data_IF_371165848635
#
_entry.id   IF_371165848635
#
_cell.length_a   1.000
_cell.length_b   1.000
_cell.length_c   1.000
_cell.angle_alpha   90.00
_cell.angle_beta   90.00
_cell.angle_gamma   90.00
#
_symmetry.space_group_name_H-M   'P 1'
#
loop_
_entity.id
_entity.type
_entity.pdbx_description
1 polymer ?
#
# COMPACT_ATOMS: atom_id res chain seq x y z
N UNK A 1 -5.63 -53.34 62.06
CA UNK A 1 -6.83 -53.46 62.46
C UNK A 1 -7.35 -51.73 62.61
N UNK A 2 -8.00 -50.86 61.87
CA UNK A 2 -8.50 -49.86 62.25
C UNK A 2 -9.94 -49.37 61.54
N UNK A 3 -10.97 -48.40 61.93
CA UNK A 3 -12.48 -49.01 62.27
C UNK A 3 -13.10 -48.28 60.70
N UNK A 4 -13.81 -48.82 60.43
CA UNK A 4 -15.21 -48.08 59.26
C UNK A 4 -15.82 -46.80 60.26
N UNK A 5 -15.67 -45.78 59.64
CA UNK A 5 -16.97 -44.77 60.08
C UNK A 5 -17.40 -43.77 58.83
N UNK A 6 -18.89 -44.47 58.43
CA UNK A 6 -19.43 -43.47 57.99
C UNK A 6 -19.16 -41.92 57.24
N UNK A 7 -20.14 -42.18 55.96
CA UNK A 7 -21.20 -41.33 55.44
C UNK A 7 -21.70 -40.00 56.19
N UNK A 8 -21.69 -38.83 55.56
CA UNK A 8 -21.74 -37.88 55.53
C UNK A 8 -22.24 -36.88 54.29
N UNK A 9 -23.48 -36.81 53.48
CA UNK A 9 -24.06 -36.38 52.78
C UNK A 9 -23.71 -35.10 52.80
N UNK A 10 -22.77 -33.60 52.28
CA UNK A 10 -23.25 -32.19 52.17
C UNK A 10 -23.73 -31.94 50.09
N UNK A 11 -25.08 -31.98 49.81
CA UNK A 11 -24.90 -31.13 49.11
C UNK A 11 -24.66 -30.03 49.10
N UNK A 12 -23.59 -29.87 47.44
CA UNK A 12 -24.13 -28.48 46.67
C UNK A 12 -24.04 -29.02 45.43
N UNK A 13 -25.46 -28.29 45.01
CA UNK A 13 -26.19 -28.53 44.02
C UNK A 13 -25.02 -27.21 42.92
N UNK A 14 -24.63 -27.95 42.25
CA UNK A 14 -24.86 -27.36 40.88
C UNK A 14 -24.29 -25.93 40.13
N UNK A 15 -23.01 -25.65 39.85
CA UNK A 15 -22.59 -24.07 39.47
C UNK A 15 -21.49 -24.78 38.38
N UNK A 16 -21.58 -26.08 38.22
CA UNK A 16 -20.34 -26.17 36.98
C UNK A 16 -20.54 -26.61 35.44
N UNK A 17 -21.98 -26.53 35.33
CA UNK A 17 -22.34 -26.83 34.12
C UNK A 17 -22.60 -26.07 32.84
N UNK A 18 -22.11 -24.94 33.11
CA UNK A 18 -22.58 -23.83 31.94
C UNK A 18 -21.17 -23.35 31.81
N UNK A 19 -19.94 -24.58 31.30
CA UNK A 19 -18.75 -23.48 31.02
C UNK A 19 -18.06 -24.14 29.54
N UNK A 20 -19.38 -25.45 29.29
CA UNK A 20 -19.16 -26.21 27.86
C UNK A 20 -19.78 -26.06 26.71
N UNK A 21 -20.37 -24.27 26.11
CA UNK A 21 -19.65 -24.92 24.81
C UNK A 21 -19.70 -23.03 24.48
N UNK A 22 -19.45 -22.62 25.21
CA UNK A 22 -18.96 -21.34 24.56
C UNK A 22 -17.34 -21.10 23.88
N UNK A 23 -16.54 -22.23 24.75
CA UNK A 23 -15.26 -22.15 23.92
C UNK A 23 -15.26 -22.60 22.23
N UNK A 24 -15.87 -23.53 22.31
CA UNK A 24 -16.37 -24.46 20.95
C UNK A 24 -17.11 -23.73 19.73
N UNK A 25 -17.72 -22.69 20.12
CA UNK A 25 -18.43 -21.53 19.37
C UNK A 25 -17.44 -20.59 19.14
N UNK A 26 -16.50 -19.90 20.52
CA UNK A 26 -15.51 -18.99 20.16
C UNK A 26 -14.75 -19.54 19.00
N UNK A 27 -14.07 -20.48 19.52
CA UNK A 27 -13.06 -21.06 18.33
C UNK A 27 -13.69 -21.34 17.27
N UNK A 28 -14.99 -21.92 16.63
CA UNK A 28 -15.26 -21.43 15.34
C UNK A 28 -15.88 -20.76 14.47
N UNK A 29 -16.03 -19.50 15.66
CA UNK A 29 -16.02 -17.97 15.13
C UNK A 29 -14.64 -17.54 14.94
N UNK A 30 -14.34 -18.00 15.58
CA UNK A 30 -12.91 -17.06 15.32
C UNK A 30 -12.14 -18.09 13.85
N UNK A 31 -12.42 -19.23 13.86
CA UNK A 31 -11.74 -19.92 12.27
C UNK A 31 -12.44 -19.24 11.55
N UNK A 32 -13.71 -19.00 11.43
CA UNK A 32 -14.72 -18.20 10.32
C UNK A 32 -14.08 -16.55 9.92
N UNK A 33 -14.32 -15.67 10.81
CA UNK A 33 -13.57 -14.43 11.30
C UNK A 33 -11.81 -14.74 10.06
N UNK A 34 -11.21 -15.84 10.56
CA UNK A 34 -9.60 -15.16 9.88
C UNK A 34 -9.75 -16.11 8.94
N UNK A 35 -11.21 -17.10 8.31
CA UNK A 35 -11.28 -17.12 6.92
C UNK A 35 -11.21 -15.89 5.97
N UNK A 36 -12.50 -15.18 6.78
CA UNK A 36 -13.03 -14.14 5.95
C UNK A 36 -11.88 -12.78 5.99
N UNK A 37 -10.91 -12.80 6.55
CA UNK A 37 -10.20 -11.81 6.82
C UNK A 37 -8.81 -12.23 6.03
N UNK A 38 -8.08 -13.59 5.62
CA UNK A 38 -7.84 -14.38 4.61
C UNK A 38 -8.56 -13.55 2.93
N UNK A 39 -9.55 -14.09 2.92
CA UNK A 39 -10.64 -13.77 2.06
C UNK A 39 -10.32 -12.49 1.54
N UNK A 40 -10.39 -11.12 2.27
CA UNK A 40 -10.37 -9.70 2.16
C UNK A 40 -8.87 -9.52 2.33
N UNK A 41 -8.21 -9.71 2.72
CA UNK A 41 -6.72 -9.89 2.16
C UNK A 41 -6.24 -10.38 1.17
N UNK A 42 -6.46 -11.19 0.28
CA UNK A 42 -6.15 -11.98 -1.04
C UNK A 42 -7.37 -11.25 -2.24
N UNK A 43 -8.17 -10.43 -1.44
CA UNK A 43 -9.03 -9.44 -2.70
C UNK A 43 -8.16 -8.64 -2.27
N UNK A 44 -7.50 -7.98 -1.64
CA UNK A 44 -6.99 -6.61 -1.54
C UNK A 44 -5.55 -6.97 -2.02
N UNK A 45 -4.63 -7.81 -2.10
CA UNK A 45 -3.61 -8.25 -2.78
C UNK A 45 -3.77 -8.50 -4.51
N UNK A 46 -5.07 -8.98 -4.51
CA UNK A 46 -5.51 -9.07 -6.10
C UNK A 46 -5.64 -7.57 -7.10
N UNK A 47 -6.36 -7.05 -5.81
CA UNK A 47 -6.62 -5.85 -6.26
C UNK A 47 -5.39 -4.52 -7.03
N UNK A 48 -4.58 -4.63 -5.81
CA UNK A 48 -3.28 -3.52 -5.75
C UNK A 48 -2.09 -4.26 -6.94
N UNK A 49 -2.13 -5.63 -7.18
CA UNK A 49 -1.59 -6.08 -8.08
C UNK A 49 -2.39 -6.15 -9.55
N UNK A 50 -3.61 -5.61 -10.33
CA UNK A 50 -4.20 -5.24 -10.87
C UNK A 50 -3.76 -3.39 -11.07
N UNK A 51 -3.32 -2.90 -10.53
CA UNK A 51 -3.28 -1.29 -10.47
C UNK A 51 -1.52 -1.51 -10.97
N UNK A 52 -0.97 -2.36 -11.22
CA UNK A 52 -0.04 -2.74 -11.60
C UNK A 52 0.02 -2.40 -13.34
N UNK A 53 -0.87 -1.96 -13.58
CA UNK A 53 -0.97 -1.21 -15.05
C UNK A 53 0.15 -1.27 -15.59
N UNK A 54 0.73 -2.61 -16.98
CA UNK A 54 1.47 -2.39 -17.84
C UNK A 54 2.73 -2.45 -17.57
N UNK A 55 3.41 -3.57 -16.75
CA UNK A 55 4.95 -4.23 -17.03
C UNK A 55 4.78 -5.00 -18.43
N UNK A 56 4.87 -4.54 -19.62
CA UNK A 56 5.28 -5.53 -20.57
C UNK A 56 6.71 -5.69 -20.46
N UNK A 57 7.43 -6.78 -19.72
CA UNK A 57 8.79 -7.58 -19.97
C UNK A 57 8.83 -8.37 -21.40
N UNK A 58 9.89 -8.09 -21.71
CA UNK A 58 10.56 -7.55 -22.70
C UNK A 58 11.23 -7.25 -23.88
N UNK A 59 12.46 -6.09 -22.97
CA UNK A 59 13.70 -5.34 -23.88
C UNK A 59 14.29 -5.39 -22.29
N UNK A 60 15.86 -5.00 -22.32
CA UNK A 60 16.81 -5.19 -21.59
C UNK A 60 16.40 -4.03 -21.37
N UNK A 61 16.28 -4.43 -19.72
CA UNK A 61 16.26 -2.96 -18.69
C UNK A 61 17.69 -2.58 -18.53
N UNK A 62 17.97 -1.71 -19.38
CA UNK A 62 19.12 -0.56 -19.36
C UNK A 62 18.21 -0.02 -17.86
N UNK A 63 18.76 -0.69 -16.42
CA UNK A 63 18.75 0.04 -14.87
C UNK A 63 19.43 1.25 -15.28
N UNK A 64 19.23 2.43 -15.80
CA UNK A 64 19.24 3.69 -15.53
C UNK A 64 19.60 3.84 -14.00
N UNK A 65 20.62 3.85 -13.71
CA UNK A 65 20.95 3.85 -12.41
C UNK A 65 20.73 5.08 -12.04
N UNK A 66 19.70 5.62 -11.26
CA UNK A 66 19.10 6.96 -10.68
C UNK A 66 19.53 7.08 -9.25
N UNK A 67 21.27 6.94 -9.38
CA UNK A 67 21.77 7.01 -7.88
C UNK A 67 22.02 8.71 -8.29
N UNK A 68 21.65 9.70 -7.95
CA UNK A 68 21.88 11.10 -7.37
C UNK A 68 21.52 11.92 -8.81
N UNK A 69 20.47 12.27 -9.44
CA UNK A 69 20.33 13.63 -10.24
C UNK A 69 19.24 14.47 -8.98
N UNK A 70 19.93 15.41 -8.66
CA UNK A 70 19.05 16.43 -8.14
C UNK A 70 19.11 17.72 -9.48
N UNK A 71 17.72 17.31 -9.96
CA UNK A 71 17.09 18.01 -11.04
C UNK A 71 16.25 19.26 -10.16
N UNK A 72 15.61 18.98 -9.42
CA UNK A 72 14.48 19.95 -9.00
C UNK A 72 15.62 20.40 -7.80
N UNK A 73 15.54 21.83 -7.59
CA UNK A 73 16.00 22.50 -6.53
C UNK A 73 14.98 22.38 -5.08
N UNK A 74 15.16 22.20 -3.93
CA UNK A 74 14.49 21.80 -2.96
C UNK A 74 13.94 23.25 -2.37
N UNK A 75 14.81 24.29 -2.72
CA UNK A 75 13.72 25.92 -2.53
C UNK A 75 12.77 26.20 -3.66
N UNK A 76 12.65 25.59 -4.36
CA UNK A 76 11.58 25.76 -5.69
C UNK A 76 10.18 24.97 -4.78
N UNK A 77 10.46 23.83 -4.38
CA UNK A 77 9.36 23.09 -3.70
C UNK A 77 8.87 24.29 -2.91
N UNK A 78 9.73 24.51 -1.77
CA UNK A 78 8.91 25.40 -0.98
C UNK A 78 8.38 26.48 -1.60
N UNK A 79 8.41 27.39 -2.28
CA UNK A 79 8.21 28.24 -2.94
C UNK A 79 6.53 28.04 -3.44
N UNK A 80 6.30 26.84 -3.68
CA UNK A 80 5.62 25.82 -4.72
C UNK A 80 4.53 25.36 -3.74
N UNK A 81 4.78 25.14 -2.60
CA UNK A 81 3.87 24.79 -1.30
C UNK A 81 3.23 25.67 -0.61
N UNK A 82 4.62 26.98 -0.14
CA UNK A 82 4.09 28.40 0.19
C UNK A 82 2.99 29.42 -0.69
N UNK A 83 3.29 28.92 -2.39
CA UNK A 83 2.09 29.83 -2.95
C UNK A 83 0.83 28.80 -2.88
N UNK A 84 0.91 27.49 -2.36
CA UNK A 84 -0.14 26.59 -2.29
C UNK A 84 -0.98 27.24 -0.88
N UNK A 85 -0.59 27.88 0.25
CA UNK A 85 -1.08 28.13 1.40
C UNK A 85 -0.08 27.50 2.69
N UNK A 86 1.10 26.95 2.40
CA UNK A 86 1.77 26.70 3.55
C UNK A 86 2.43 27.97 4.28
N UNK A 87 2.16 28.09 5.35
CA UNK A 87 2.80 28.74 6.33
C UNK A 87 4.48 28.48 6.98
N UNK A 88 4.53 27.31 7.11
CA UNK A 88 5.99 26.40 7.71
C UNK A 88 5.79 24.81 6.48
N UNK A 89 7.03 24.69 6.52
CA UNK A 89 7.44 23.16 5.35
C UNK A 89 8.51 22.79 5.76
N UNK A 90 9.11 21.66 5.90
CA UNK A 90 9.82 20.85 6.90
C UNK A 90 11.22 20.35 5.59
N UNK A 91 12.19 20.17 5.66
CA UNK A 91 12.70 19.63 4.50
C UNK A 91 12.54 18.27 4.09
N UNK A 92 12.14 17.44 4.72
CA UNK A 92 11.60 16.03 4.35
C UNK A 92 10.08 16.27 3.80
N UNK A 93 9.43 17.10 3.62
CA UNK A 93 8.27 17.01 2.64
C UNK A 93 8.75 18.50 1.49
N UNK A 94 9.81 19.16 1.46
CA UNK A 94 9.95 19.28 -0.04
C UNK A 94 11.25 18.37 -0.33
N UNK A 95 11.37 17.11 0.12
CA UNK A 95 12.44 15.93 -0.61
C UNK A 95 11.13 15.25 -0.98
N UNK A 96 9.95 14.99 -0.36
CA UNK A 96 9.23 13.81 -0.39
C UNK A 96 8.30 14.73 -2.25
N UNK A 97 7.85 16.03 -2.01
CA UNK A 97 7.56 16.74 -3.26
C UNK A 97 8.89 16.38 -4.41
N UNK A 98 9.89 16.74 -4.04
CA UNK A 98 10.48 16.65 -5.32
C UNK A 98 10.57 15.36 -5.87
N UNK A 99 10.53 14.03 -5.07
CA UNK A 99 10.51 12.71 -5.38
C UNK A 99 9.27 12.69 -6.33
N UNK A 100 8.50 12.96 -5.93
CA UNK A 100 7.26 12.61 -6.73
C UNK A 100 6.89 13.62 -8.14
N UNK A 101 7.29 15.09 -8.31
CA UNK A 101 7.50 15.49 -8.90
C UNK A 101 8.72 14.96 -10.29
N UNK A 102 9.39 14.69 -9.59
CA UNK A 102 10.94 14.08 -10.71
C UNK A 102 10.13 12.74 -11.13
N UNK A 103 9.55 11.96 -10.41
CA UNK A 103 9.11 10.66 -10.91
C UNK A 103 7.97 10.87 -11.89
N UNK A 104 6.79 11.82 -11.82
CA UNK A 104 5.97 11.89 -12.64
C UNK A 104 6.38 12.72 -13.98
N UNK A 105 7.14 13.80 -13.61
CA UNK A 105 8.03 14.49 -15.00
C UNK A 105 8.61 13.43 -15.79
N UNK A 106 9.80 12.57 -15.44
CA UNK A 106 10.07 12.01 -16.12
C UNK A 106 8.81 10.61 -16.68
N UNK A 107 7.79 10.22 -16.17
CA UNK A 107 7.13 9.39 -16.99
C UNK A 107 6.75 9.89 -18.10
N UNK A 108 5.92 11.66 -17.91
CA UNK A 108 5.46 12.63 -19.06
C UNK A 108 6.10 12.37 -19.91
N UNK A 109 7.77 12.69 -19.57
CA UNK A 109 9.07 13.24 -20.79
C UNK A 109 8.91 11.41 -21.68
N UNK A 110 8.72 10.73 -20.76
CA UNK A 110 8.56 9.35 -21.77
C UNK A 110 8.36 9.06 -22.62
N UNK A 111 6.28 9.12 -22.06
CA UNK A 111 5.26 9.03 -22.99
C UNK A 111 5.55 10.47 -24.06
N UNK A 112 6.11 11.44 -24.20
CA UNK A 112 6.04 12.61 -24.89
C UNK A 112 7.37 11.86 -25.80
N UNK A 113 8.07 12.08 -25.59
CA UNK A 113 9.02 11.15 -26.74
C UNK A 113 8.81 10.00 -27.18
N UNK A 114 7.96 9.46 -27.09
CA UNK A 114 7.36 8.16 -27.68
C UNK A 114 7.10 8.61 -28.77
N UNK A 115 5.73 9.54 -28.27
CA UNK A 115 4.70 10.43 -29.36
C UNK A 115 5.44 10.85 -30.36
N UNK A 116 6.77 11.48 -30.22
CA UNK A 116 7.62 12.57 -31.05
C UNK A 116 7.97 11.18 -32.16
N UNK A 117 8.13 10.53 -31.64
CA UNK A 117 9.11 9.04 -32.35
C UNK A 117 8.09 8.60 -33.08
N UNK A 118 6.90 8.07 -32.96
CA UNK A 118 5.49 7.92 -33.59
C UNK A 118 5.76 8.78 -34.75
N UNK A 119 5.44 9.84 -34.78
CA UNK A 119 5.68 10.89 -35.83
C UNK A 119 6.81 11.08 -36.51
N UNK A 120 8.01 10.45 -36.22
CA UNK A 120 8.86 10.45 -36.86
C UNK A 120 9.67 11.69 -36.81
N UNK A 121 9.38 12.51 -35.60
CA UNK A 121 10.44 13.58 -35.24
C UNK A 121 11.48 13.06 -33.94
N UNK A 122 12.76 13.49 -33.68
CA UNK A 122 13.39 13.12 -32.82
C UNK A 122 12.88 14.79 -31.90
N UNK A 123 12.43 15.63 -32.10
CA UNK A 123 12.41 16.62 -31.12
C UNK A 123 11.14 16.69 -30.33
N UNK A 124 10.85 16.54 -29.25
CA UNK A 124 9.46 16.79 -28.72
C UNK A 124 8.95 18.24 -28.66
N UNK A 125 7.72 17.93 -28.78
CA UNK A 125 7.05 19.86 -29.05
C UNK A 125 6.28 19.94 -27.23
N UNK A 126 5.86 20.94 -27.42
CA UNK A 126 4.67 21.10 -26.33
C UNK A 126 3.75 20.03 -26.44
N UNK A 127 2.65 20.60 -27.54
CA UNK A 127 1.71 19.19 -28.10
C UNK A 127 1.93 18.04 -27.61
N UNK A 128 3.17 17.50 -27.37
CA UNK A 128 3.63 15.92 -27.05
C UNK A 128 3.76 15.96 -25.71
N UNK A 129 4.06 16.72 -24.53
CA UNK A 129 3.76 16.50 -23.67
C UNK A 129 2.54 17.09 -22.98
N UNK A 130 1.75 17.90 -23.48
CA UNK A 130 0.26 18.17 -23.06
C UNK A 130 -0.51 16.94 -23.17
N UNK A 131 -0.24 16.29 -24.86
CA UNK A 131 -0.99 14.70 -24.76
C UNK A 131 -0.50 13.74 -23.83
N UNK A 132 0.62 13.75 -23.24
CA UNK A 132 1.14 12.68 -22.18
C UNK A 132 0.58 13.20 -21.29
N UNK A 133 0.76 13.98 -20.87
CA UNK A 133 0.06 14.69 -19.39
C UNK A 133 -1.42 14.24 -19.18
N UNK A 134 -2.65 14.14 -20.04
CA UNK A 134 -3.52 14.12 -20.28
C UNK A 134 -3.79 12.28 -20.74
N UNK A 135 -3.08 11.53 -21.31
CA UNK A 135 -3.01 10.21 -20.83
C UNK A 135 -2.59 9.35 -19.97
#
# INVERSE_FOLDING_TARGET
MQPLRFHIQGENKSKDSEQMPELQEREHNRSKIQHRVRQIQALTKIFINKSGFFQRKGSKRRVFNMATKKLLPLAAMEKIMRAAGASRVSEDAKSALKEVLEDIGQEIAAKANQLALHSGRKTIKASDIKLAAKE
#
